data_IF_329740162016
#
_entry.id   IF_329740162016
#
_cell.length_a   1.000
_cell.length_b   1.000
_cell.length_c   1.000
_cell.angle_alpha   90.00
_cell.angle_beta   90.00
_cell.angle_gamma   90.00
#
_symmetry.space_group_name_H-M   'P 1'
#
loop_
_entity.id
_entity.type
_entity.pdbx_description
1 polymer ?
#
# COMPACT_ATOMS: atom_id res chain seq x y z
N UNK A 1 56.04 -9.50 42.69
CA UNK A 1 56.77 -9.81 41.33
C UNK A 1 56.44 -11.34 41.36
N UNK A 2 55.32 -11.75 40.32
CA UNK A 2 55.18 -13.00 39.79
C UNK A 2 53.34 -12.78 39.17
N UNK A 3 53.49 -13.24 37.50
CA UNK A 3 54.80 -14.62 37.02
C UNK A 3 53.39 -15.09 36.27
N UNK A 4 53.62 -15.05 35.15
CA UNK A 4 52.39 -15.69 33.76
C UNK A 4 52.03 -17.12 34.07
N UNK A 5 51.08 -17.54 33.28
CA UNK A 5 50.56 -18.59 32.76
C UNK A 5 49.11 -18.93 32.30
N UNK A 6 48.43 -18.74 31.81
CA UNK A 6 48.29 -18.79 30.48
C UNK A 6 47.13 -20.38 30.88
N UNK A 7 45.79 -20.21 29.74
CA UNK A 7 44.53 -20.91 29.38
C UNK A 7 44.71 -21.97 29.10
N UNK A 8 43.86 -23.54 29.58
CA UNK A 8 43.33 -24.19 28.80
C UNK A 8 42.38 -25.14 28.77
N UNK A 9 41.51 -25.17 28.24
CA UNK A 9 40.83 -26.34 28.37
C UNK A 9 39.37 -26.71 29.28
N UNK A 10 38.03 -26.30 28.86
CA UNK A 10 37.40 -27.44 27.65
C UNK A 10 36.08 -27.90 27.67
N UNK A 11 34.89 -27.15 27.69
CA UNK A 11 33.99 -27.30 28.45
C UNK A 11 32.63 -27.28 27.12
N UNK A 12 32.47 -28.33 26.37
CA UNK A 12 31.64 -28.54 25.38
C UNK A 12 30.43 -28.04 25.82
N UNK A 13 29.52 -26.94 25.45
CA UNK A 13 27.90 -26.66 25.32
C UNK A 13 27.56 -27.32 24.10
N UNK A 14 26.84 -28.50 24.63
CA UNK A 14 25.86 -28.97 23.33
C UNK A 14 25.02 -28.43 22.58
N UNK A 15 24.92 -28.02 21.89
CA UNK A 15 24.08 -27.28 20.78
C UNK A 15 22.69 -27.75 20.54
N UNK A 16 21.52 -27.20 21.33
CA UNK A 16 20.36 -27.52 21.37
C UNK A 16 19.65 -28.40 19.61
N UNK A 17 19.46 -29.71 20.00
CA UNK A 17 19.08 -30.26 18.54
C UNK A 17 17.61 -29.42 17.87
N UNK A 18 17.48 -29.28 16.58
CA UNK A 18 16.48 -28.69 15.93
C UNK A 18 15.51 -30.01 16.38
N UNK A 19 14.23 -29.36 16.46
CA UNK A 19 12.66 -30.25 17.26
C UNK A 19 12.27 -30.14 15.72
N UNK A 20 12.90 -29.62 14.54
CA UNK A 20 11.99 -29.71 13.46
C UNK A 20 12.39 -30.98 12.39
N UNK A 21 11.54 -32.08 12.36
CA UNK A 21 11.43 -33.06 11.58
C UNK A 21 10.64 -32.51 10.24
N UNK A 22 11.03 -32.37 9.08
CA UNK A 22 10.42 -32.34 8.00
C UNK A 22 10.52 -33.30 7.72
N UNK A 23 9.18 -33.84 7.31
CA UNK A 23 9.26 -35.00 6.83
C UNK A 23 8.87 -35.11 4.72
N UNK A 24 8.71 -33.81 4.45
CA UNK A 24 8.53 -33.93 2.79
C UNK A 24 10.36 -33.74 2.41
N UNK A 25 10.40 -34.66 1.51
CA UNK A 25 11.80 -34.78 0.82
C UNK A 25 12.58 -33.62 0.03
N UNK A 26 13.12 -33.30 -0.15
CA UNK A 26 13.35 -31.91 -0.62
C UNK A 26 12.94 -32.14 -2.22
N UNK A 27 13.05 -33.47 -2.93
CA UNK A 27 12.24 -33.79 -4.03
C UNK A 27 10.96 -33.56 -4.20
N UNK A 28 10.11 -33.29 -3.28
CA UNK A 28 8.69 -33.50 -3.44
C UNK A 28 8.34 -31.89 -2.72
N UNK A 29 9.36 -30.81 -3.00
CA UNK A 29 8.87 -29.94 -3.09
C UNK A 29 9.33 -29.22 -4.18
N UNK A 30 8.19 -29.16 -5.11
CA UNK A 30 7.87 -29.07 -6.88
C UNK A 30 7.89 -27.51 -6.69
N UNK A 31 9.15 -27.07 -6.63
CA UNK A 31 8.95 -25.48 -6.51
C UNK A 31 8.56 -25.45 -8.05
N UNK A 32 7.22 -25.10 -8.20
CA UNK A 32 7.02 -24.31 -9.26
C UNK A 32 7.20 -22.85 -8.82
N UNK A 33 8.55 -22.41 -9.57
CA UNK A 33 9.11 -21.21 -9.59
C UNK A 33 8.60 -20.81 -11.13
N UNK A 34 7.36 -20.58 -10.56
CA UNK A 34 5.88 -19.40 -11.22
C UNK A 34 6.24 -18.32 -10.62
N UNK A 35 7.70 -18.15 -11.15
CA UNK A 35 7.91 -16.05 -11.42
C UNK A 35 6.75 -16.21 -10.88
N UNK A 36 6.94 -15.13 -9.34
CA UNK A 36 5.36 -14.18 -9.61
C UNK A 36 5.74 -13.04 -9.82
N UNK A 37 5.09 -13.03 -11.70
CA UNK A 37 4.95 -12.27 -12.31
C UNK A 37 3.99 -11.44 -11.38
N UNK A 38 4.24 -10.65 -10.44
CA UNK A 38 3.28 -9.17 -9.70
C UNK A 38 2.99 -9.08 -11.00
N UNK A 39 1.73 -8.55 -11.30
CA UNK A 39 1.06 -8.90 -12.16
C UNK A 39 0.75 -7.30 -11.84
N UNK A 40 1.63 -6.56 -12.19
CA UNK A 40 1.58 -4.73 -11.62
C UNK A 40 0.66 -4.34 -11.86
N UNK A 41 -0.33 -3.83 -11.41
CA UNK A 41 -1.57 -2.94 -11.50
C UNK A 41 -0.87 -2.06 -12.20
N UNK A 42 -1.59 -1.49 -13.56
CA UNK A 42 -0.60 -0.63 -14.51
C UNK A 42 -1.29 0.33 -14.62
N UNK A 43 -0.94 1.52 -13.88
CA UNK A 43 -1.49 3.08 -14.22
C UNK A 43 -1.60 3.06 -15.71
N UNK A 44 -3.10 3.25 -15.96
CA UNK A 44 -3.21 4.08 -17.30
C UNK A 44 -3.10 5.64 -17.46
N UNK A 45 -2.01 5.69 -18.32
CA UNK A 45 -1.78 7.13 -18.84
C UNK A 45 -2.01 7.76 -19.54
N UNK A 46 -2.83 8.96 -19.72
CA UNK A 46 -3.49 9.18 -21.43
C UNK A 46 -2.00 9.76 -22.08
N UNK A 47 -1.88 9.95 -23.19
CA UNK A 47 -0.90 10.60 -24.09
C UNK A 47 -0.68 12.43 -23.08
N UNK A 48 0.82 12.03 -23.16
CA UNK A 48 1.17 13.27 -22.18
C UNK A 48 1.05 13.86 -20.55
N UNK A 49 0.24 13.01 -20.67
CA UNK A 49 -0.27 12.74 -18.62
C UNK A 49 1.49 12.69 -17.79
N UNK A 50 1.54 12.87 -16.98
CA UNK A 50 3.04 12.81 -15.80
C UNK A 50 2.87 12.37 -14.92
N UNK A 51 3.47 11.31 -14.14
CA UNK A 51 3.42 10.87 -12.81
C UNK A 51 3.82 12.03 -12.17
N UNK A 52 3.15 12.78 -11.20
CA UNK A 52 3.64 13.42 -10.41
C UNK A 52 4.65 13.09 -8.73
N UNK A 53 3.59 11.87 -8.80
CA UNK A 53 4.05 11.43 -7.25
C UNK A 53 3.12 10.18 -6.81
N UNK A 54 3.89 9.36 -5.77
CA UNK A 54 3.38 8.00 -5.44
C UNK A 54 3.21 7.61 -4.13
N UNK A 55 2.60 7.35 -3.23
CA UNK A 55 2.24 6.85 -2.20
C UNK A 55 2.35 5.26 -1.73
N UNK A 56 2.60 4.35 -1.75
CA UNK A 56 2.20 3.12 -1.40
C UNK A 56 1.68 2.49 -0.26
N UNK A 57 1.21 1.32 -0.10
CA UNK A 57 0.56 1.06 1.11
C UNK A 57 -0.66 1.93 1.76
N UNK A 58 -1.22 2.48 0.79
CA UNK A 58 -2.40 3.65 1.36
C UNK A 58 -3.34 2.60 1.17
N UNK A 59 -4.40 2.79 2.79
CA UNK A 59 -5.87 2.11 2.71
C UNK A 59 -6.86 3.11 2.35
N UNK A 60 -7.75 2.74 1.42
CA UNK A 60 -9.01 2.98 0.69
C UNK A 60 -9.75 2.54 1.92
N UNK A 61 -10.81 3.37 2.46
CA UNK A 61 -11.84 2.89 3.12
C UNK A 61 -12.76 2.92 2.55
N UNK A 62 -13.72 1.63 2.59
CA UNK A 62 -14.97 1.66 1.92
C UNK A 62 -16.16 1.93 2.76
N UNK A 63 -17.14 2.87 2.42
CA UNK A 63 -17.88 3.03 3.06
C UNK A 63 -19.15 2.33 2.82
N UNK A 64 -19.09 1.33 3.64
CA UNK A 64 -20.08 -0.12 3.63
C UNK A 64 -20.24 -0.47 5.25
N UNK A 65 -21.60 0.00 5.79
CA UNK A 65 -21.88 0.47 7.15
C UNK A 65 -21.48 -0.65 7.89
N UNK A 66 -21.14 -0.02 9.44
CA UNK A 66 -20.49 -0.25 10.50
C UNK A 66 -18.97 -1.23 10.59
N UNK A 67 -18.07 -1.47 9.67
CA UNK A 67 -17.10 -1.68 9.71
C UNK A 67 -15.92 -1.02 9.18
N UNK A 68 -15.29 -0.22 9.72
CA UNK A 68 -13.74 -0.08 9.22
C UNK A 68 -12.65 -0.69 8.19
N UNK A 69 -13.43 -1.60 7.25
CA UNK A 69 -13.18 -2.08 6.13
C UNK A 69 -12.63 -1.22 5.07
N UNK A 70 -11.38 -1.90 4.73
CA UNK A 70 -10.93 -0.69 3.64
C UNK A 70 -10.09 -2.01 2.48
N UNK A 71 -9.77 -1.23 1.23
CA UNK A 71 -8.70 -2.23 0.76
C UNK A 71 -7.43 -1.06 0.54
N UNK A 72 -6.03 -1.91 0.73
CA UNK A 72 -4.56 -1.39 0.41
C UNK A 72 -4.49 -1.15 -0.88
N UNK A 73 -3.39 -0.58 -1.11
CA UNK A 73 -2.94 -0.13 -3.00
C UNK A 73 -2.32 1.16 -2.52
N UNK A 74 -1.98 1.39 -3.55
CA UNK A 74 -1.24 2.70 -4.17
C UNK A 74 -2.00 3.96 -4.84
N UNK A 75 -2.15 4.79 -4.23
CA UNK A 75 -1.98 6.60 -4.00
C UNK A 75 -1.27 7.30 -5.34
N UNK A 76 -1.67 7.56 -6.57
CA UNK A 76 -1.04 8.23 -7.79
C UNK A 76 -1.62 9.53 -8.13
N UNK A 77 -0.43 10.34 -7.73
CA UNK A 77 -0.75 11.42 -8.71
C UNK A 77 -0.86 12.10 -10.17
N UNK A 78 -0.77 12.44 -10.52
CA UNK A 78 -0.36 13.13 -12.07
C UNK A 78 -0.90 14.59 -12.45
N UNK A 79 -0.09 15.08 -13.52
CA UNK A 79 -0.44 16.26 -13.53
C UNK A 79 -2.18 16.42 -14.33
N UNK A 80 -2.93 15.36 -14.59
CA UNK A 80 -4.03 15.57 -14.48
C UNK A 80 -4.98 14.70 -13.54
N UNK A 81 -5.04 13.53 -12.42
CA UNK A 81 -5.95 13.17 -11.55
C UNK A 81 -5.12 12.49 -10.35
N UNK A 82 -5.42 12.25 -9.49
CA UNK A 82 -5.57 10.83 -8.77
C UNK A 82 -6.31 9.96 -8.84
N UNK A 83 -5.32 9.10 -8.92
CA UNK A 83 -5.69 7.48 -9.24
C UNK A 83 -5.58 6.88 -8.10
N UNK A 84 -6.45 5.78 -7.36
CA UNK A 84 -6.05 4.85 -6.81
C UNK A 84 -6.42 3.58 -7.09
N UNK A 85 -4.71 2.49 -7.41
CA UNK A 85 -4.71 1.36 -7.44
C UNK A 85 -5.09 0.66 -6.35
N UNK A 86 -6.47 -0.48 -6.23
CA UNK A 86 -6.34 -1.27 -5.24
C UNK A 86 -5.37 -2.65 -5.60
N UNK A 87 -5.16 -3.64 -3.88
CA UNK A 87 -3.92 -4.77 -4.39
C UNK A 87 -5.00 -5.55 -4.43
N UNK A 88 -6.41 -5.27 -4.37
CA UNK A 88 -7.33 -6.77 -4.61
C UNK A 88 -8.65 -6.52 -5.67
N UNK A 89 -7.55 -7.73 -6.89
CA UNK A 89 -8.30 -7.59 -8.21
C UNK A 89 -9.43 -7.76 -8.39
N UNK A 90 -10.56 -8.56 -7.13
CA UNK A 90 -12.23 -8.84 -7.14
C UNK A 90 -12.81 -7.24 -7.78
N UNK A 91 -12.52 -6.86 -8.18
CA UNK A 91 -13.38 -5.51 -8.78
C UNK A 91 -13.48 -5.64 -10.09
N UNK A 92 -12.36 -6.20 -11.39
CA UNK A 92 -12.75 -6.63 -12.27
C UNK A 92 -13.71 -6.88 -12.87
N UNK A 93 -14.92 -7.76 -12.90
CA UNK A 93 -15.61 -8.84 -13.33
C UNK A 93 -16.65 -8.75 -13.21
N UNK A 94 -17.46 -7.75 -12.54
CA UNK A 94 -19.00 -7.52 -11.94
C UNK A 94 -19.69 -6.86 -12.36
N UNK A 95 -19.86 -6.14 -13.76
CA UNK A 95 -20.73 -5.87 -13.77
C UNK A 95 -20.77 -5.20 -15.68
N UNK A 96 -21.09 -6.07 -16.23
CA UNK A 96 -20.97 -5.41 -18.09
C UNK A 96 -22.23 -4.96 -18.74
N UNK A 97 -22.95 -4.33 -17.32
CA UNK A 97 -24.61 -3.54 -17.03
C UNK A 97 -24.39 -1.81 -16.90
N UNK A 98 -22.71 -1.49 -16.53
CA UNK A 98 -22.72 -0.45 -15.90
C UNK A 98 -22.11 0.63 -16.75
N UNK A 99 -22.41 1.30 -17.54
CA UNK A 99 -21.83 2.88 -17.83
C UNK A 99 -20.74 3.29 -17.08
N UNK A 100 -19.62 2.61 -17.81
CA UNK A 100 -18.45 3.27 -16.78
C UNK A 100 -17.68 4.38 -17.62
N UNK A 101 -17.03 4.93 -17.43
CA UNK A 101 -16.25 6.18 -17.94
C UNK A 101 -14.91 4.84 -18.63
N UNK A 102 -14.59 5.17 -19.84
CA UNK A 102 -13.56 4.32 -20.38
C UNK A 102 -12.37 5.48 -20.42
N UNK A 103 -12.06 6.24 -19.77
CA UNK A 103 -11.02 7.57 -19.06
C UNK A 103 -10.65 7.42 -17.76
N UNK A 104 -11.83 7.57 -17.61
CA UNK A 104 -11.54 8.19 -16.08
C UNK A 104 -12.12 6.35 -15.05
N UNK A 105 -11.03 5.91 -14.49
CA UNK A 105 -11.36 5.32 -13.38
C UNK A 105 -12.17 5.20 -12.46
N UNK A 106 -13.18 4.20 -11.91
CA UNK A 106 -13.88 4.05 -10.55
C UNK A 106 -13.67 4.92 -9.58
N UNK A 107 -12.34 4.90 -9.36
CA UNK A 107 -11.50 5.07 -8.09
C UNK A 107 -10.74 6.47 -8.77
N UNK A 108 -11.00 6.90 -9.63
CA UNK A 108 -9.59 8.32 -10.48
C UNK A 108 -10.16 9.38 -9.96
N UNK A 109 -10.20 10.19 -9.50
CA UNK A 109 -10.24 12.06 -9.64
C UNK A 109 -9.33 12.98 -9.88
N UNK A 110 -10.25 13.09 -11.33
CA UNK A 110 -9.48 14.49 -11.97
C UNK A 110 -9.27 15.87 -11.12
N UNK A 111 -8.23 16.40 -11.27
CA UNK A 111 -7.50 17.09 -10.91
C UNK A 111 -8.77 18.60 -10.49
N UNK A 112 -9.33 18.70 -11.71
CA UNK A 112 -10.51 19.85 -11.54
C UNK A 112 -12.08 18.98 -10.83
N UNK A 113 -12.14 18.15 -10.27
CA UNK A 113 -13.05 17.24 -9.70
C UNK A 113 -12.48 17.74 -8.24
N UNK A 114 -11.78 17.65 -7.65
CA UNK A 114 -11.41 17.91 -6.86
C UNK A 114 -11.89 19.39 -6.61
N UNK A 115 -13.04 19.52 -4.92
CA UNK A 115 -13.84 20.68 -4.58
C UNK A 115 -12.62 21.03 -3.30
N UNK A 116 -12.33 19.89 -2.44
CA UNK A 116 -12.01 20.32 -1.10
C UNK A 116 -10.53 19.27 -0.50
N UNK A 117 -9.96 19.40 -0.25
CA UNK A 117 -8.91 18.58 0.16
C UNK A 117 -8.71 18.77 1.95
N UNK A 118 -8.83 17.08 3.15
CA UNK A 118 -8.23 17.83 4.50
C UNK A 118 -7.50 16.41 4.74
N UNK A 119 -6.87 16.63 5.79
CA UNK A 119 -5.72 15.89 6.61
C UNK A 119 -6.56 15.86 8.00
N UNK A 120 -6.03 14.65 8.35
CA UNK A 120 -6.56 14.63 9.86
C UNK A 120 -4.88 14.16 10.17
N UNK A 121 -4.83 14.95 11.57
CA UNK A 121 -3.59 15.26 12.51
C UNK A 121 -4.09 14.90 13.86
N UNK A 122 -3.44 13.91 14.67
CA UNK A 122 -3.70 13.58 15.45
C UNK A 122 -5.41 13.55 15.75
N UNK A 123 -6.32 12.88 14.92
CA UNK A 123 -7.57 13.11 15.34
C UNK A 123 -8.06 14.18 14.95
N UNK A 124 -7.92 15.15 14.74
CA UNK A 124 -8.03 16.72 14.11
C UNK A 124 -8.23 16.60 12.48
N UNK A 125 -9.30 17.07 11.93
CA UNK A 125 -9.49 17.20 10.54
C UNK A 125 -9.16 18.87 10.07
N UNK A 126 -8.61 18.96 9.28
CA UNK A 126 -7.99 20.49 8.83
C UNK A 126 -8.07 20.07 7.47
N UNK A 127 -8.01 21.07 6.61
CA UNK A 127 -8.48 21.71 5.34
C UNK A 127 -6.38 22.01 4.87
N UNK A 128 -6.15 21.18 3.75
CA UNK A 128 -4.56 21.41 3.45
C UNK A 128 -4.66 22.19 2.28
N UNK A 129 -3.47 22.94 2.47
CA UNK A 129 -3.11 24.18 1.79
C UNK A 129 -1.46 24.23 1.67
N UNK A 130 -0.99 24.40 0.22
CA UNK A 130 0.50 24.60 0.03
C UNK A 130 1.47 23.25 0.47
N UNK A 131 2.49 24.09 0.78
CA UNK A 131 3.62 23.05 1.19
C UNK A 131 3.42 22.61 2.56
N UNK A 132 3.28 21.30 2.84
CA UNK A 132 3.31 20.27 4.62
C UNK A 132 3.80 20.22 5.38
N UNK A 133 3.90 20.49 6.38
CA UNK A 133 5.03 20.57 7.18
C UNK A 133 5.43 19.13 7.82
N UNK A 134 4.11 18.67 8.13
CA UNK A 134 3.65 17.25 8.56
C UNK A 134 2.73 16.34 7.54
N UNK A 135 3.18 15.23 7.02
CA UNK A 135 1.89 14.82 6.20
C UNK A 135 0.87 14.05 7.06
N UNK A 136 -0.47 14.23 6.48
CA UNK A 136 -1.35 13.72 7.58
C UNK A 136 -1.77 12.04 7.57
N UNK A 137 -2.11 11.38 8.72
CA UNK A 137 -2.57 10.62 8.61
C UNK A 137 -3.87 9.34 7.96
N UNK A 138 -4.41 10.93 7.64
CA UNK A 138 -5.99 10.31 6.77
C UNK A 138 -6.17 11.70 6.13
N UNK A 139 -5.97 11.14 4.82
CA UNK A 139 -6.58 12.24 3.55
C UNK A 139 -7.68 11.96 3.02
N UNK A 140 -8.65 13.10 2.98
CA UNK A 140 -9.92 13.15 2.66
C UNK A 140 -10.34 14.32 1.66
N UNK A 141 -11.18 14.00 0.44
CA UNK A 141 -10.82 14.17 -0.97
C UNK A 141 -12.65 14.83 -0.77
N UNK A 142 -12.67 16.05 -0.83
CA UNK A 142 -14.71 15.99 -1.76
C UNK A 142 -14.14 16.37 -2.96
N UNK A 143 -15.08 15.75 -3.88
CA UNK A 143 -15.18 16.17 -5.19
C UNK A 143 -16.49 17.24 -5.63
N UNK A 144 -16.21 18.05 -6.40
CA UNK A 144 -17.83 18.77 -7.23
C UNK A 144 -18.65 17.18 -8.04
N UNK A 145 -18.29 16.27 -7.49
CA UNK A 145 -19.62 14.91 -7.87
C UNK A 145 -19.98 14.87 -7.30
N UNK A 146 -19.86 15.20 -5.82
CA UNK A 146 -20.48 14.67 -4.90
C UNK A 146 -20.02 13.38 -3.87
N UNK A 147 -18.95 12.83 -5.13
CA UNK A 147 -18.04 11.81 -4.20
C UNK A 147 -17.09 12.01 -3.27
N UNK A 148 -17.14 11.38 -1.71
CA UNK A 148 -15.80 12.00 -1.15
C UNK A 148 -15.23 10.57 -0.54
N UNK A 149 -13.51 10.27 -0.87
CA UNK A 149 -12.70 9.16 -0.78
C UNK A 149 -12.28 9.99 0.36
N UNK A 150 -11.84 8.78 1.28
CA UNK A 150 -10.91 8.56 2.30
C UNK A 150 -9.82 7.81 2.30
N UNK A 151 -8.93 8.26 2.34
CA UNK A 151 -7.64 7.13 2.59
C UNK A 151 -6.59 7.57 3.78
N UNK A 152 -6.32 6.14 4.65
CA UNK A 152 -5.49 6.21 5.71
C UNK A 152 -3.60 5.87 4.99
N UNK A 153 -2.95 7.22 5.10
CA UNK A 153 -1.42 7.02 4.82
C UNK A 153 -0.58 6.65 5.51
N UNK A 154 -0.34 5.21 5.79
CA UNK A 154 0.62 4.41 6.35
C UNK A 154 2.15 5.43 5.60
N UNK A 155 2.76 5.99 6.56
CA UNK A 155 3.97 6.54 5.91
C UNK A 155 4.95 5.53 6.59
N UNK A 156 5.59 4.69 5.49
CA UNK A 156 6.61 3.89 5.87
C UNK A 156 7.83 4.79 5.79
N UNK A 157 8.66 4.76 7.34
CA UNK A 157 10.11 5.92 7.45
C UNK A 157 10.80 5.54 6.53
N UNK A 158 10.84 5.74 5.07
CA UNK A 158 12.34 5.64 4.41
C UNK A 158 14.02 6.21 5.15
#
# INVERSE_FOLDING_TARGET
MLGKGVVGGGGGTKAPKPSFVSYVRPEEIHTNEKEVTEKEVTLHLLPGEQLLCEASTVLKYVQEDSCQRGIYGKLVCTDFKIAFLGDDESALDNDETQFKNKIIGENDITLHCVDQIYGVFDEKKKTLFGQLKKYPEKLIIHCKDFRVFHFCLRLSVA
#
